data_IF_916071592382
#
_entry.id   IF_916071592382
#
_cell.length_a   1.000
_cell.length_b   1.000
_cell.length_c   1.000
_cell.angle_alpha   90.00
_cell.angle_beta   90.00
_cell.angle_gamma   90.00
#
_symmetry.space_group_name_H-M   'P 1'
#
loop_
_entity.id
_entity.type
_entity.pdbx_description
1 polymer ?
#
# COMPACT_ATOMS: atom_id res chain seq x y z
N UNK A 1 -31.86 65.75 -75.66
CA UNK A 1 -31.60 63.89 -75.69
C UNK A 1 -30.52 64.01 -74.82
N UNK A 2 -30.75 63.57 -74.05
CA UNK A 2 -30.57 62.15 -72.72
C UNK A 2 -29.06 62.07 -72.22
N UNK A 3 -29.41 62.02 -71.10
CA UNK A 3 -28.77 60.95 -70.12
C UNK A 3 -27.26 60.73 -69.58
N UNK A 4 -27.05 61.42 -69.09
CA UNK A 4 -26.00 61.17 -67.72
C UNK A 4 -25.32 59.33 -67.65
N UNK A 5 -24.35 58.61 -66.82
CA UNK A 5 -23.34 59.22 -66.71
C UNK A 5 -21.97 57.64 -66.92
N UNK A 6 -20.85 58.00 -66.06
CA UNK A 6 -19.99 56.21 -65.65
C UNK A 6 -18.57 56.58 -65.48
N UNK A 7 -18.04 56.07 -64.31
CA UNK A 7 -17.02 56.05 -63.88
C UNK A 7 -15.99 55.27 -64.26
N UNK A 8 -14.72 54.82 -63.91
CA UNK A 8 -14.20 53.29 -63.82
C UNK A 8 -12.97 53.94 -63.79
N UNK A 9 -11.67 53.66 -63.00
CA UNK A 9 -10.58 52.55 -61.98
C UNK A 9 -9.69 52.20 -63.18
N UNK A 10 -8.75 52.58 -63.15
CA UNK A 10 -7.18 52.23 -62.30
C UNK A 10 -6.55 50.93 -62.92
N UNK A 11 -5.48 50.93 -62.90
CA UNK A 11 -4.40 50.07 -62.94
C UNK A 11 -4.42 48.98 -62.10
N UNK A 12 -3.78 47.85 -62.45
CA UNK A 12 -3.10 46.60 -61.72
C UNK A 12 -1.83 46.08 -62.60
N UNK A 13 -0.51 46.52 -62.24
CA UNK A 13 0.32 45.57 -62.44
C UNK A 13 0.94 44.54 -61.54
N UNK A 14 1.34 43.26 -61.93
CA UNK A 14 1.80 42.19 -61.32
C UNK A 14 3.42 42.18 -60.58
N UNK A 15 3.03 41.96 -59.35
CA UNK A 15 4.59 41.24 -58.86
C UNK A 15 4.62 40.04 -57.68
N UNK A 16 5.05 39.25 -58.20
CA UNK A 16 4.84 37.45 -57.53
C UNK A 16 5.77 37.45 -56.65
N UNK A 17 5.75 37.35 -55.37
CA UNK A 17 6.35 37.23 -54.59
C UNK A 17 6.31 35.92 -53.50
N UNK A 18 6.86 34.32 -53.89
CA UNK A 18 7.09 33.10 -53.40
C UNK A 18 7.34 33.26 -52.07
N UNK A 19 5.97 33.22 -50.96
CA UNK A 19 6.74 33.26 -49.33
C UNK A 19 6.74 31.73 -49.08
N UNK A 20 8.07 31.35 -48.86
CA UNK A 20 7.97 29.46 -48.44
C UNK A 20 7.58 29.82 -46.72
N UNK A 21 6.91 29.11 -46.47
CA UNK A 21 6.22 28.79 -45.48
C UNK A 21 6.74 27.89 -44.64
N UNK A 22 7.40 27.73 -43.75
CA UNK A 22 8.54 26.75 -43.08
C UNK A 22 7.55 26.61 -42.08
N UNK A 23 6.19 25.75 -41.92
CA UNK A 23 5.43 25.06 -41.05
C UNK A 23 6.19 24.19 -39.88
N UNK A 24 7.17 24.56 -39.29
CA UNK A 24 7.77 23.61 -38.40
C UNK A 24 6.54 23.47 -37.15
N UNK A 25 6.12 21.86 -38.02
CA UNK A 25 5.02 21.14 -36.61
C UNK A 25 5.96 20.55 -36.23
N UNK A 26 6.40 21.44 -34.81
CA UNK A 26 6.95 20.68 -33.87
C UNK A 26 5.87 19.66 -33.19
N UNK A 27 5.80 18.67 -33.53
CA UNK A 27 5.20 17.27 -32.24
C UNK A 27 5.92 17.56 -31.56
N UNK A 28 5.49 18.77 -30.46
CA UNK A 28 5.82 18.79 -29.03
C UNK A 28 5.15 17.39 -28.36
N UNK A 29 6.54 16.37 -28.45
CA UNK A 29 5.79 15.08 -27.12
C UNK A 29 6.10 15.35 -25.90
N UNK A 30 4.64 15.97 -25.50
CA UNK A 30 4.43 15.75 -24.26
C UNK A 30 4.93 14.81 -23.61
N UNK A 31 5.86 14.34 -23.06
CA UNK A 31 6.49 13.14 -22.03
C UNK A 31 5.25 13.27 -20.81
N UNK A 32 4.43 13.29 -21.02
CA UNK A 32 3.53 12.76 -19.23
C UNK A 32 3.77 12.59 -18.84
N UNK A 33 4.69 11.41 -18.68
CA UNK A 33 5.76 10.72 -18.36
C UNK A 33 6.28 11.65 -16.67
N UNK A 34 6.49 12.48 -17.20
CA UNK A 34 7.84 13.67 -16.18
C UNK A 34 6.58 14.60 -15.90
N UNK A 35 5.15 15.18 -16.06
CA UNK A 35 4.83 15.97 -15.65
C UNK A 35 4.22 15.40 -13.83
N UNK A 36 4.38 16.30 -12.93
CA UNK A 36 4.48 16.65 -11.98
C UNK A 36 2.54 17.17 -11.33
N UNK A 37 2.34 15.72 -11.09
CA UNK A 37 0.48 16.04 -11.21
C UNK A 37 -0.14 15.58 -9.66
N UNK A 38 -1.15 15.78 -9.25
CA UNK A 38 -2.00 15.30 -8.29
C UNK A 38 -1.73 14.00 -8.40
N UNK A 39 -1.90 12.92 -7.64
CA UNK A 39 -2.37 11.08 -7.38
C UNK A 39 -3.53 10.85 -7.83
N UNK A 40 -4.72 11.98 -7.59
CA UNK A 40 -6.15 12.06 -7.57
C UNK A 40 -6.71 13.58 -7.85
N UNK A 41 -7.63 13.44 -8.34
CA UNK A 41 -8.70 14.28 -7.60
C UNK A 41 -9.71 13.78 -6.41
N UNK A 42 -9.71 14.87 -5.41
CA UNK A 42 -10.58 14.52 -4.40
C UNK A 42 -11.67 13.66 -4.57
N UNK A 43 -12.68 14.09 -5.26
CA UNK A 43 -13.77 13.39 -5.96
C UNK A 43 -13.67 12.39 -5.99
N UNK A 44 -12.77 12.07 -7.23
CA UNK A 44 -12.33 10.83 -7.70
C UNK A 44 -12.02 9.71 -6.72
N UNK A 45 -10.99 10.28 -5.47
CA UNK A 45 -10.57 9.71 -4.23
C UNK A 45 -11.91 9.66 -3.79
N UNK A 46 -12.49 10.40 -3.02
CA UNK A 46 -13.85 9.36 -2.44
C UNK A 46 -14.91 8.50 -3.29
N UNK A 47 -15.11 8.63 -5.20
CA UNK A 47 -15.69 7.55 -5.58
C UNK A 47 -14.54 6.35 -5.36
N UNK A 48 -13.58 6.41 -5.16
CA UNK A 48 -12.89 5.09 -5.18
C UNK A 48 -12.73 4.81 -3.92
N UNK A 49 -12.60 5.11 -2.96
CA UNK A 49 -13.07 5.00 -1.08
C UNK A 49 -14.70 4.39 -1.16
N UNK A 50 -15.35 4.98 -2.29
CA UNK A 50 -16.80 4.40 -1.89
C UNK A 50 -16.93 2.82 -2.50
N UNK A 51 -16.50 2.83 -3.84
CA UNK A 51 -16.80 1.63 -4.57
C UNK A 51 -15.70 0.76 -4.14
N UNK A 52 -14.99 1.00 -3.26
CA UNK A 52 -14.43 -0.15 -2.33
C UNK A 52 -14.88 -0.80 -1.29
N UNK A 53 -15.49 0.13 -0.75
CA UNK A 53 -15.93 -0.31 0.67
C UNK A 53 -17.13 -1.15 0.60
N UNK A 54 -18.04 -0.70 -0.68
CA UNK A 54 -19.39 -1.37 -1.43
C UNK A 54 -18.89 -2.95 -1.98
N UNK A 55 -17.95 -2.75 -2.80
CA UNK A 55 -17.12 -4.17 -3.37
C UNK A 55 -16.89 -5.00 -1.76
N UNK A 56 -16.00 -4.33 -1.21
CA UNK A 56 -15.54 -5.37 0.29
C UNK A 56 -17.02 -5.68 1.27
N UNK A 57 -17.87 -5.05 1.36
CA UNK A 57 -19.26 -5.41 1.77
C UNK A 57 -19.45 -6.46 1.05
N UNK A 58 -19.95 -6.54 -0.25
CA UNK A 58 -20.82 -7.51 -0.95
C UNK A 58 -19.88 -8.92 -1.22
N UNK A 59 -18.35 -8.39 -1.30
CA UNK A 59 -17.39 -9.89 -0.72
C UNK A 59 -17.36 -10.71 0.24
N UNK A 60 -17.68 -9.56 1.42
CA UNK A 60 -16.95 -10.00 2.91
C UNK A 60 -18.89 -10.89 2.89
N UNK A 61 -19.53 -10.30 2.74
CA UNK A 61 -21.32 -11.09 2.94
C UNK A 61 -21.14 -12.18 2.27
N UNK A 62 -20.77 -12.10 0.75
CA UNK A 62 -21.11 -13.80 0.14
C UNK A 62 -19.82 -14.55 0.67
N UNK A 63 -18.82 -14.29 1.02
CA UNK A 63 -17.34 -15.00 1.33
C UNK A 63 -16.99 -14.72 -0.14
N UNK A 64 -17.17 -14.16 -1.01
CA UNK A 64 -16.94 -14.39 -2.75
C UNK A 64 -15.44 -13.47 -2.80
N UNK A 65 -14.53 -13.74 -3.52
CA UNK A 65 -13.42 -13.16 -3.66
C UNK A 65 -13.98 -12.04 -4.84
N UNK A 66 -14.39 -12.65 -5.84
CA UNK A 66 -14.58 -12.47 -6.91
C UNK A 66 -15.27 -10.62 -6.94
N UNK A 67 -16.00 -10.83 -6.11
CA UNK A 67 -16.75 -8.90 -6.16
C UNK A 67 -15.79 -8.09 -5.75
N UNK A 68 -14.65 -8.46 -5.02
CA UNK A 68 -13.92 -7.17 -4.97
C UNK A 68 -12.16 -7.34 -5.34
N UNK A 69 -12.31 -8.49 -5.95
CA UNK A 69 -10.77 -8.66 -7.17
C UNK A 69 -10.76 -7.24 -7.72
N UNK A 70 -11.49 -6.63 -8.54
CA UNK A 70 -11.07 -5.71 -9.24
C UNK A 70 -11.09 -3.64 -8.45
N UNK A 71 -11.09 -4.39 -6.79
CA UNK A 71 -11.26 -3.04 -6.01
C UNK A 71 -9.83 -3.42 -5.50
N UNK A 72 -9.25 -4.50 -5.08
CA UNK A 72 -8.21 -4.72 -4.17
C UNK A 72 -6.93 -5.35 -5.15
N UNK A 73 -5.77 -4.71 -4.17
CA UNK A 73 -3.98 -5.20 -4.81
C UNK A 73 -3.36 -5.32 -3.39
N UNK A 74 -2.27 -5.43 -3.97
CA UNK A 74 -1.09 -5.35 -3.45
C UNK A 74 -1.23 -6.79 -1.82
N UNK A 75 -0.84 -6.26 -1.11
CA UNK A 75 -1.28 -7.07 0.51
C UNK A 75 -2.33 -6.82 0.73
N UNK A 76 -3.19 -6.09 0.80
CA UNK A 76 -4.30 -6.00 1.72
C UNK A 76 -5.30 -7.02 0.53
N UNK A 77 -5.30 -6.76 -0.69
CA UNK A 77 -5.61 -7.46 -1.78
C UNK A 77 -5.35 -9.22 -1.40
N UNK A 78 -4.50 -9.31 -1.40
CA UNK A 78 -3.25 -10.94 -1.59
C UNK A 78 -4.52 -11.27 0.23
N UNK A 79 -4.00 -10.74 1.22
CA UNK A 79 -4.81 -11.48 2.36
C UNK A 79 -6.07 -10.81 2.28
N UNK A 80 -7.07 -10.37 2.01
CA UNK A 80 -8.33 -10.66 1.50
C UNK A 80 -8.96 -11.77 0.88
N UNK A 81 -8.22 -11.53 -0.56
CA UNK A 81 -8.68 -12.87 -1.11
C UNK A 81 -8.82 -14.04 -0.77
N UNK A 82 -6.87 -14.35 -0.02
CA UNK A 82 -7.24 -15.78 0.51
C UNK A 82 -8.40 -16.10 1.69
N UNK A 83 -8.23 -14.56 2.34
CA UNK A 83 -9.49 -14.77 3.70
C UNK A 83 -11.18 -14.92 3.14
N UNK A 84 -10.97 -14.27 2.00
CA UNK A 84 -12.41 -14.76 1.47
C UNK A 84 -12.64 -16.42 0.95
N UNK A 85 -11.78 -16.50 0.19
CA UNK A 85 -11.38 -17.90 -0.48
C UNK A 85 -11.65 -19.03 0.71
N UNK A 86 -10.59 -18.61 1.52
CA UNK A 86 -11.29 -19.73 2.81
C UNK A 86 -12.16 -19.91 3.62
N UNK A 87 -13.05 -19.16 3.61
CA UNK A 87 -14.30 -18.77 4.16
C UNK A 87 -15.65 -19.21 4.30
N UNK A 88 -15.36 -19.07 2.48
CA UNK A 88 -16.39 -19.18 1.66
C UNK A 88 -16.07 -21.42 1.40
N UNK A 89 -14.86 -21.83 1.95
CA UNK A 89 -15.27 -23.33 1.70
C UNK A 89 -15.80 -24.34 3.15
N UNK A 90 -15.96 -23.05 4.45
CA UNK A 90 -16.86 -23.89 5.56
C UNK A 90 -18.09 -22.89 5.99
N UNK A 91 -18.41 -22.35 5.13
CA UNK A 91 -20.01 -20.85 5.04
C UNK A 91 -19.77 -20.78 3.81
N UNK A 92 -20.76 -21.74 2.34
CA UNK A 92 -21.02 -22.29 1.68
C UNK A 92 -21.83 -20.89 1.03
N UNK A 93 -23.15 -20.90 2.26
CA UNK A 93 -24.00 -19.95 2.45
C UNK A 93 -23.86 -18.68 2.55
N UNK A 94 -22.38 -18.13 2.36
CA UNK A 94 -21.78 -16.40 2.87
C UNK A 94 -22.05 -16.89 4.44
N UNK A 95 -21.63 -15.41 4.71
CA UNK A 95 -21.04 -14.69 5.72
C UNK A 95 -22.34 -14.28 6.55
N UNK A 96 -23.24 -15.12 7.66
CA UNK A 96 -23.77 -14.72 8.50
C UNK A 96 -24.18 -13.86 9.56
N UNK A 97 -22.88 -13.53 9.69
CA UNK A 97 -22.29 -12.35 10.92
C UNK A 97 -22.05 -11.19 9.99
N UNK A 98 -22.10 -11.08 8.77
CA UNK A 98 -21.90 -9.84 8.45
C UNK A 98 -22.86 -8.66 8.89
N UNK A 99 -22.22 -7.87 9.23
CA UNK A 99 -22.15 -6.11 9.59
C UNK A 99 -21.40 -5.75 8.10
N UNK A 100 -21.75 -4.52 7.72
CA UNK A 100 -21.34 -3.39 6.55
C UNK A 100 -20.26 -3.15 7.13
N UNK A 101 -19.06 -2.62 7.12
CA UNK A 101 -17.87 -2.02 7.13
C UNK A 101 -18.62 -0.17 6.59
N UNK A 102 -18.76 0.81 7.42
CA UNK A 102 -18.71 1.84 7.28
C UNK A 102 -17.31 2.81 7.38
N UNK A 103 -16.76 3.55 6.18
CA UNK A 103 -16.00 4.52 6.27
C UNK A 103 -16.59 5.34 5.97
N UNK A 104 -16.43 6.10 7.27
CA UNK A 104 -16.88 8.01 7.07
C UNK A 104 -15.51 8.72 7.74
N UNK A 105 -15.98 9.82 8.03
CA UNK A 105 -14.91 11.23 7.93
C UNK A 105 -13.85 11.21 7.80
N UNK A 106 -13.67 11.25 6.23
CA UNK A 106 -12.70 10.60 5.45
C UNK A 106 -12.24 11.85 4.84
N UNK A 107 -10.82 11.63 5.16
CA UNK A 107 -9.52 13.03 4.74
C UNK A 107 -8.71 12.38 3.56
N UNK A 108 -8.22 12.90 2.53
CA UNK A 108 -7.95 12.34 1.21
C UNK A 108 -6.59 13.28 1.06
N UNK A 109 -5.27 12.37 1.98
CA UNK A 109 -4.06 12.87 1.36
C UNK A 109 -3.66 12.22 0.25
N UNK A 110 -3.28 13.25 -0.64
CA UNK A 110 -3.27 13.38 -2.27
C UNK A 110 -1.53 13.60 -2.47
N UNK A 111 -0.74 12.71 -2.71
CA UNK A 111 0.58 13.16 -2.95
C UNK A 111 1.15 14.25 -4.94
N UNK A 112 1.61 14.61 -4.93
CA UNK A 112 2.01 15.36 -6.25
C UNK A 112 3.30 14.53 -6.83
N UNK A 113 3.18 13.85 -7.77
CA UNK A 113 4.23 13.14 -8.35
C UNK A 113 4.29 12.85 -10.25
N UNK A 114 5.31 12.99 -10.50
CA UNK A 114 5.91 12.36 -12.54
C UNK A 114 5.34 10.97 -12.13
N UNK A 115 5.17 10.53 -13.42
CA UNK A 115 4.65 9.21 -14.01
C UNK A 115 3.50 8.20 -12.93
N UNK A 116 3.41 7.29 -13.10
CA UNK A 116 2.45 5.61 -12.70
C UNK A 116 3.06 5.42 -11.74
N UNK A 117 3.41 4.35 -10.89
CA UNK A 117 1.77 4.18 -10.52
C UNK A 117 1.41 6.00 -10.08
N UNK A 118 -0.08 6.15 -9.71
CA UNK A 118 -0.58 7.26 -9.03
C UNK A 118 -1.67 6.48 -7.51
N UNK A 119 -1.12 7.25 -6.50
CA UNK A 119 -2.00 7.13 -5.68
C UNK A 119 -2.34 8.31 -4.43
N UNK A 120 -3.22 7.91 -3.40
CA UNK A 120 -3.76 8.56 -2.65
C UNK A 120 -3.57 7.69 -1.09
N UNK A 121 -3.50 8.22 -0.21
CA UNK A 121 -4.44 7.84 1.44
C UNK A 121 -5.52 8.17 1.64
N UNK A 122 -6.44 7.11 1.72
CA UNK A 122 -7.03 8.06 2.68
C UNK A 122 -7.88 7.41 4.26
N UNK A 123 -7.67 8.62 4.92
CA UNK A 123 -7.61 8.59 6.51
C UNK A 123 -9.00 8.86 6.94
N UNK A 124 -10.01 7.29 7.09
CA UNK A 124 -10.79 7.62 7.38
C UNK A 124 -11.32 7.13 8.91
N UNK A 125 -12.61 7.43 9.39
CA UNK A 125 -12.88 6.60 10.84
C UNK A 125 -13.74 5.42 10.17
N UNK A 126 -13.95 4.48 11.14
CA UNK A 126 -14.62 3.17 10.92
C UNK A 126 -15.37 2.77 12.33
N UNK A 127 -16.60 1.99 11.57
CA UNK A 127 -17.85 1.45 12.66
C UNK A 127 -17.12 0.09 13.44
N UNK A 128 -16.17 -0.42 13.08
CA UNK A 128 -15.33 -1.39 13.70
C UNK A 128 -14.33 -1.08 15.46
N UNK A 129 -14.62 0.06 15.98
CA UNK A 129 -13.75 0.31 16.95
C UNK A 129 -14.85 0.90 17.92
N UNK A 130 -14.38 1.33 18.81
CA UNK A 130 -15.09 1.96 19.98
C UNK A 130 -15.05 4.15 19.93
N UNK A 131 -15.72 4.35 19.01
CA UNK A 131 -15.88 6.32 19.19
C UNK A 131 -15.39 6.36 20.37
N UNK A 132 -14.55 7.76 20.54
CA UNK A 132 -14.62 8.28 21.64
C UNK A 132 -13.20 7.62 22.35
N UNK A 133 -12.02 7.86 22.54
CA UNK A 133 -11.36 7.19 23.75
C UNK A 133 -10.31 7.04 23.02
N UNK A 134 -9.85 5.80 24.01
CA UNK A 134 -7.87 5.29 23.76
C UNK A 134 -8.63 4.23 22.79
N UNK A 135 -9.61 3.89 22.34
CA UNK A 135 -9.89 2.31 21.60
C UNK A 135 -10.15 3.44 19.98
N UNK A 136 -10.41 4.49 19.97
CA UNK A 136 -10.64 5.30 18.76
C UNK A 136 -9.67 5.16 17.78
N UNK A 137 -9.42 4.43 16.10
CA UNK A 137 -8.69 4.13 15.41
C UNK A 137 -8.96 4.93 14.07
N UNK A 138 -8.27 5.15 13.24
CA UNK A 138 -8.02 5.59 12.17
C UNK A 138 -7.97 4.52 11.18
N UNK A 139 -8.29 4.30 9.78
CA UNK A 139 -7.87 3.67 9.31
C UNK A 139 -7.08 4.03 7.87
N UNK A 140 -6.24 3.67 7.74
CA UNK A 140 -5.73 4.84 6.71
C UNK A 140 -5.28 3.44 5.55
N UNK A 141 -6.40 3.68 4.28
CA UNK A 141 -6.34 3.07 3.18
C UNK A 141 -5.75 3.88 2.12
N UNK A 142 -4.58 2.81 1.29
CA UNK A 142 -3.92 3.39 0.49
C UNK A 142 -4.39 3.08 -0.64
N UNK A 143 -5.15 3.66 -1.95
CA UNK A 143 -5.06 3.35 -3.17
C UNK A 143 -4.14 3.79 -4.68
N UNK A 144 -3.63 2.54 -5.41
CA UNK A 144 -3.10 2.76 -6.16
C UNK A 144 -4.06 2.47 -7.83
N UNK A 145 -3.57 3.41 -8.84
CA UNK A 145 -3.76 3.07 -10.25
C UNK A 145 -2.63 2.53 -10.75
N UNK A 146 -2.26 2.38 -11.55
CA UNK A 146 -1.58 1.62 -12.24
C UNK A 146 -1.19 1.93 -13.73
N UNK A 147 -2.38 2.94 -13.99
CA UNK A 147 -2.15 3.42 -15.56
C UNK A 147 -3.53 4.25 -15.79
N UNK A 148 -3.63 5.42 -16.98
CA UNK A 148 -4.40 5.84 -17.09
C UNK A 148 -5.51 4.91 -17.66
N UNK A 149 -5.69 3.92 -17.93
CA UNK A 149 -7.32 3.00 -18.14
C UNK A 149 -7.40 2.09 -16.90
N UNK A 150 -6.37 2.55 -16.12
CA UNK A 150 -6.80 1.36 -14.90
C UNK A 150 -7.31 2.06 -13.61
N UNK A 151 -8.19 0.81 -13.03
CA UNK A 151 -9.17 1.39 -11.63
C UNK A 151 -8.35 1.59 -10.88
N UNK A 152 -8.88 2.28 -9.79
CA UNK A 152 -8.24 2.65 -8.45
C UNK A 152 -8.55 1.47 -7.59
N UNK A 153 -7.43 0.63 -6.55
CA UNK A 153 -7.18 -0.43 -6.44
C UNK A 153 -7.39 -0.07 -4.79
N UNK A 154 -7.46 -0.57 -3.35
CA UNK A 154 -6.82 -0.63 -2.09
C UNK A 154 -5.69 -1.35 -2.25
N UNK A 155 -4.84 -0.83 -1.91
CA UNK A 155 -3.62 -1.65 -1.99
C UNK A 155 -2.65 -1.96 -0.61
N UNK A 156 -2.93 -1.09 0.13
CA UNK A 156 -2.31 -1.09 1.86
C UNK A 156 -3.71 -0.56 2.87
N UNK A 157 -3.51 -1.40 3.89
CA UNK A 157 -4.54 -1.24 5.15
C UNK A 157 -3.31 -0.58 6.49
N UNK A 158 -3.50 0.13 7.27
CA UNK A 158 -2.80 0.39 8.56
C UNK A 158 -4.21 0.94 9.22
N UNK A 159 -4.25 0.36 10.25
CA UNK A 159 -5.28 0.71 11.57
C UNK A 159 -4.27 1.46 12.79
N UNK A 160 -4.53 2.57 13.15
CA UNK A 160 -4.23 3.30 13.64
C UNK A 160 -4.74 3.99 14.89
N UNK A 161 -4.57 4.07 16.18
CA UNK A 161 -5.10 5.30 17.26
C UNK A 161 -5.14 6.71 16.33
N UNK A 162 -6.24 7.57 16.80
CA UNK A 162 -5.95 8.51 15.98
C UNK A 162 -4.73 9.43 16.24
N UNK A 163 -4.38 9.87 17.38
CA UNK A 163 -3.04 10.52 18.18
C UNK A 163 -1.77 9.63 17.36
N UNK A 164 -1.79 8.85 16.85
CA UNK A 164 -0.47 8.04 15.71
C UNK A 164 -0.39 8.37 14.70
N UNK A 165 -1.78 8.92 13.87
CA UNK A 165 -1.88 9.56 12.84
C UNK A 165 -0.80 10.43 12.75
N UNK A 166 0.54 10.92 12.14
CA UNK A 166 1.18 12.37 11.88
C UNK A 166 0.39 13.07 11.12
N UNK A 167 1.18 14.42 11.02
CA UNK A 167 0.90 15.43 10.03
C UNK A 167 1.39 15.61 8.93
N UNK A 168 1.03 15.63 7.75
CA UNK A 168 1.75 15.62 6.72
C UNK A 168 2.39 16.68 6.05
N UNK A 169 3.49 16.47 5.42
CA UNK A 169 3.80 18.03 4.79
C UNK A 169 3.10 17.89 3.68
N UNK A 170 2.38 19.51 3.34
CA UNK A 170 1.65 19.57 2.04
C UNK A 170 2.11 20.97 1.38
N UNK A 171 2.15 21.06 0.62
CA UNK A 171 2.02 22.36 -0.68
C UNK A 171 0.76 23.26 -0.28
N UNK A 172 1.15 24.55 -1.11
CA UNK A 172 0.06 25.85 -1.27
C UNK A 172 -0.97 24.89 -2.10
N UNK A 173 -0.88 24.01 -2.36
CA UNK A 173 -2.61 23.70 -3.35
C UNK A 173 -2.86 22.44 -2.23
N UNK A 174 -2.27 22.36 -0.92
CA UNK A 174 -2.88 21.17 0.02
C UNK A 174 -2.50 19.64 -0.28
N UNK A 175 -1.29 19.52 -1.35
CA UNK A 175 -1.01 18.36 -1.80
C UNK A 175 0.30 17.77 -1.09
N UNK A 176 -0.05 16.25 -0.53
CA UNK A 176 1.51 15.71 0.29
C UNK A 176 2.79 15.58 -0.73
N UNK A 177 3.72 15.52 0.00
CA UNK A 177 4.51 15.28 -0.34
C UNK A 177 4.70 13.81 -0.23
N UNK A 178 5.43 12.73 -1.32
CA UNK A 178 5.46 11.02 -1.50
C UNK A 178 6.94 11.49 -0.91
N UNK A 179 7.55 10.37 -0.45
CA UNK A 179 8.86 9.88 -0.31
C UNK A 179 9.14 8.68 -1.51
N UNK A 180 11.01 9.02 -1.94
CA UNK A 180 11.66 8.74 -2.70
C UNK A 180 11.88 7.37 -2.34
N UNK A 181 11.61 5.83 -3.30
CA UNK A 181 12.39 4.70 -3.01
C UNK A 181 13.09 4.59 -1.94
N UNK A 182 14.45 5.78 -2.66
CA UNK A 182 15.80 5.80 -2.42
C UNK A 182 16.04 6.88 -1.63
N UNK A 183 15.48 7.49 -0.74
CA UNK A 183 15.72 8.61 0.01
C UNK A 183 16.60 8.95 0.94
N UNK A 184 17.76 9.73 0.89
CA UNK A 184 18.83 9.16 1.76
C UNK A 184 18.52 10.66 3.05
N UNK A 185 17.57 11.39 3.07
CA UNK A 185 17.28 11.91 4.56
C UNK A 185 16.19 11.48 5.48
N UNK A 186 16.04 9.88 5.29
CA UNK A 186 15.47 8.90 6.34
C UNK A 186 16.78 8.18 6.35
N UNK A 187 16.34 7.78 7.88
CA UNK A 187 16.88 6.58 8.79
C UNK A 187 17.37 5.34 8.09
N UNK A 188 16.07 5.19 7.58
CA UNK A 188 16.25 3.77 6.57
C UNK A 188 15.65 4.33 5.15
N UNK A 189 16.29 3.61 4.29
CA UNK A 189 15.03 4.27 3.16
C UNK A 189 13.90 3.39 2.39
N UNK A 190 12.93 3.89 2.01
CA UNK A 190 11.30 2.80 1.76
C UNK A 190 12.13 1.69 0.93
N UNK A 191 12.78 1.81 0.38
CA UNK A 191 13.08 0.45 -0.56
C UNK A 191 13.52 -1.02 -0.25
N UNK A 192 14.48 0.15 1.23
CA UNK A 192 15.36 -1.21 1.94
C UNK A 192 14.25 -1.64 3.29
N UNK A 193 13.19 -0.78 3.93
CA UNK A 193 12.45 -1.37 4.69
C UNK A 193 12.30 -2.82 4.75
N UNK A 194 11.93 -3.77 3.78
CA UNK A 194 11.44 -4.54 3.65
C UNK A 194 12.60 -5.53 3.98
N UNK A 195 13.54 -5.59 3.60
CA UNK A 195 14.85 -6.36 3.62
C UNK A 195 15.21 -5.95 5.14
N UNK A 196 15.30 -4.91 5.30
CA UNK A 196 15.68 -4.58 6.87
C UNK A 196 14.94 -5.15 7.79
N UNK A 197 13.41 -5.02 7.95
CA UNK A 197 12.79 -6.05 8.60
C UNK A 197 12.62 -7.68 8.76
N UNK A 198 12.78 -7.80 7.55
CA UNK A 198 13.29 -9.55 7.23
C UNK A 198 14.79 -10.39 7.61
N UNK A 199 15.46 -9.44 7.37
CA UNK A 199 17.20 -9.47 8.00
C UNK A 199 16.68 -9.47 9.84
N UNK A 200 15.88 -7.88 10.40
CA UNK A 200 16.19 -8.40 11.57
C UNK A 200 15.31 -9.46 12.36
N UNK A 201 14.28 -9.75 11.49
CA UNK A 201 13.38 -10.91 11.89
C UNK A 201 14.57 -12.05 12.47
N UNK A 202 14.93 -12.37 11.23
CA UNK A 202 15.98 -13.59 11.22
C UNK A 202 16.72 -13.75 12.21
N UNK A 203 18.00 -12.59 11.81
CA UNK A 203 19.40 -12.45 12.74
C UNK A 203 19.47 -11.36 13.56
N UNK A 204 18.60 -10.37 13.88
CA UNK A 204 18.90 -9.39 14.46
C UNK A 204 19.21 -8.30 14.17
N UNK A 205 19.81 -8.04 12.76
CA UNK A 205 19.96 -6.79 12.21
C UNK A 205 19.74 -6.50 10.96
N UNK A 206 19.61 -5.34 10.52
CA UNK A 206 20.14 -4.42 11.13
C UNK A 206 19.04 -3.55 12.07
N UNK A 207 19.85 -3.28 13.54
CA UNK A 207 19.21 -3.11 14.65
C UNK A 207 18.54 -1.72 14.82
N UNK A 208 17.41 -1.48 13.28
CA UNK A 208 17.11 -0.29 13.17
C UNK A 208 15.83 -0.22 13.66
N UNK A 209 14.92 -1.11 13.82
CA UNK A 209 13.70 -0.99 14.22
C UNK A 209 13.46 -0.80 16.04
N UNK A 210 12.48 0.24 16.54
CA UNK A 210 12.23 0.31 17.71
C UNK A 210 11.76 -0.80 18.56
N UNK A 211 12.04 -1.68 19.93
CA UNK A 211 11.32 -2.98 20.00
C UNK A 211 9.81 -2.55 20.38
N UNK A 212 9.12 -4.10 19.93
CA UNK A 212 7.92 -3.56 20.14
C UNK A 212 7.33 -5.10 20.03
N UNK A 213 6.20 -5.54 20.14
CA UNK A 213 5.42 -6.63 19.75
C UNK A 213 5.37 -7.44 18.70
N UNK A 214 5.65 -6.58 17.78
CA UNK A 214 6.06 -6.77 15.94
C UNK A 214 7.87 -6.52 15.33
N UNK A 215 8.73 -6.68 16.36
CA UNK A 215 9.67 -6.49 16.29
C UNK A 215 10.44 -7.46 17.19
N UNK A 216 11.21 -6.53 17.73
CA UNK A 216 11.79 -7.66 19.30
C UNK A 216 11.11 -8.69 19.92
N UNK A 217 10.07 -8.42 20.21
CA UNK A 217 8.84 -9.07 20.98
C UNK A 217 8.32 -10.52 20.05
N UNK A 218 8.34 -9.92 18.76
CA UNK A 218 8.08 -10.99 18.00
C UNK A 218 8.97 -12.29 17.63
N UNK A 219 10.29 -11.73 17.54
CA UNK A 219 11.48 -12.65 17.30
C UNK A 219 11.75 -13.31 18.88
N UNK A 220 11.54 -12.42 20.04
CA UNK A 220 11.57 -13.21 21.07
C UNK A 220 10.40 -14.63 21.41
N UNK A 221 9.13 -14.17 20.86
CA UNK A 221 8.20 -15.48 20.86
C UNK A 221 8.49 -16.42 19.81
N UNK A 222 9.37 -16.03 19.04
CA UNK A 222 9.61 -17.31 17.98
C UNK A 222 10.73 -18.14 18.65
N UNK A 223 11.90 -17.11 19.05
CA UNK A 223 13.14 -18.03 19.82
C UNK A 223 12.56 -18.71 20.87
N UNK A 224 11.22 -18.55 21.86
CA UNK A 224 10.98 -19.16 22.93
C UNK A 224 9.83 -19.93 22.98
N UNK A 225 9.16 -20.42 21.99
CA UNK A 225 8.24 -20.98 21.52
C UNK A 225 8.62 -22.34 22.12
N UNK A 226 8.05 -23.18 22.44
CA UNK A 226 8.30 -24.38 22.97
C UNK A 226 7.08 -25.56 23.14
N UNK A 227 6.82 -26.61 22.40
CA UNK A 227 5.95 -27.26 22.12
C UNK A 227 6.54 -28.73 22.39
N UNK A 228 6.09 -29.88 23.12
CA UNK A 228 6.45 -31.00 23.40
C UNK A 228 6.16 -31.92 22.54
N UNK A 229 7.50 -32.95 21.27
CA UNK A 229 7.11 -32.99 20.03
C UNK A 229 6.90 -32.42 18.98
N UNK A 230 7.33 -31.07 18.77
CA UNK A 230 7.29 -30.03 17.87
C UNK A 230 8.62 -29.35 17.65
N UNK A 231 8.98 -29.00 16.47
CA UNK A 231 9.92 -28.04 16.07
C UNK A 231 9.42 -27.34 15.19
N UNK A 232 10.02 -25.92 15.06
CA UNK A 232 9.46 -24.51 14.64
C UNK A 232 10.56 -24.31 13.52
N UNK A 233 10.40 -23.44 12.16
CA UNK A 233 11.37 -23.16 11.44
C UNK A 233 10.52 -21.97 10.88
N UNK A 234 11.78 -20.85 10.80
CA UNK A 234 10.64 -19.31 10.34
C UNK A 234 11.45 -19.16 9.45
N UNK A 235 11.27 -18.62 8.45
CA UNK A 235 11.95 -18.26 6.67
C UNK A 235 10.94 -16.98 6.66
N UNK A 236 11.93 -15.23 6.71
CA UNK A 236 11.08 -14.46 6.59
C UNK A 236 12.08 -13.73 5.08
N UNK A 237 11.21 -13.30 4.26
CA UNK A 237 11.85 -12.52 2.91
C UNK A 237 11.23 -11.32 2.46
N UNK A 238 12.04 -10.31 2.04
CA UNK A 238 11.21 -9.26 1.34
C UNK A 238 10.42 -9.54 0.73
N UNK A 239 9.16 -8.41 -0.15
CA UNK A 239 8.31 -8.23 -0.62
C UNK A 239 8.07 -6.67 -1.24
N UNK A 240 8.78 -7.19 -2.48
CA UNK A 240 8.86 -5.55 -2.84
C UNK A 240 8.50 -5.35 -4.67
N UNK A 241 7.66 -6.75 -5.28
CA UNK A 241 7.32 -6.40 -6.41
C UNK A 241 6.36 -5.13 -7.02
N UNK A 242 5.98 -5.12 -8.47
CA UNK A 242 5.51 -3.30 -8.18
C UNK A 242 4.29 -3.11 -7.56
N UNK A 243 3.39 -4.62 -7.35
CA UNK A 243 2.32 -4.32 -6.60
C UNK A 243 2.15 -3.93 -4.79
N UNK A 244 3.98 -4.44 -4.65
CA UNK A 244 3.86 -4.72 -3.05
C UNK A 244 5.12 -3.58 -2.62
N UNK A 245 5.38 -2.22 -4.07
CA UNK A 245 6.31 -1.62 -3.54
C UNK A 245 5.96 -0.43 -2.62
N UNK A 246 6.95 -0.14 -1.65
CA UNK A 246 6.51 0.45 -0.62
C UNK A 246 6.35 1.97 -1.31
N UNK A 247 5.26 2.93 -0.07
CA UNK A 247 4.64 3.86 -0.80
C UNK A 247 5.08 4.93 0.32
N UNK A 248 5.43 5.90 0.90
CA UNK A 248 5.37 6.37 1.73
C UNK A 248 4.87 8.33 1.56
N UNK A 249 4.27 9.00 2.81
CA UNK A 249 4.23 10.27 2.72
C UNK A 249 5.49 10.96 3.86
N UNK A 250 5.99 12.26 3.59
CA UNK A 250 6.76 13.01 4.19
C UNK A 250 6.00 13.45 5.40
N UNK A 251 6.52 13.31 7.31
CA UNK A 251 5.48 14.01 7.77
C UNK A 251 6.10 15.59 8.45
N UNK A 252 5.78 16.23 9.27
CA UNK A 252 6.27 17.88 9.40
C UNK A 252 7.23 17.39 10.52
N UNK A 253 7.48 16.50 11.28
CA UNK A 253 8.71 15.99 12.15
C UNK A 253 9.93 15.79 11.14
N UNK A 254 9.59 15.91 9.58
CA UNK A 254 11.16 15.58 9.11
C UNK A 254 11.03 14.21 8.67
N UNK A 255 10.26 13.29 9.58
CA UNK A 255 10.41 11.88 9.01
C UNK A 255 9.26 11.43 7.63
N UNK A 256 8.96 10.67 7.59
CA UNK A 256 7.85 9.76 6.72
C UNK A 256 7.00 8.68 7.33
N UNK A 257 6.05 8.92 7.03
CA UNK A 257 5.12 7.62 6.80
C UNK A 257 4.83 6.71 5.72
N UNK A 258 5.60 5.77 6.21
CA UNK A 258 5.83 4.75 5.08
C UNK A 258 4.98 3.11 5.19
N UNK A 259 4.49 3.00 4.20
CA UNK A 259 3.74 1.52 4.13
C UNK A 259 4.71 0.24 3.11
N UNK A 260 4.72 -0.91 3.80
CA UNK A 260 5.75 -1.39 3.31
C UNK A 260 4.97 -2.88 3.50
N UNK A 261 5.78 -4.51 2.85
CA UNK A 261 5.52 -5.58 3.03
C UNK A 261 6.37 -6.73 3.20
N UNK A 262 6.39 -7.43 3.90
CA UNK A 262 6.97 -8.60 3.93
C UNK A 262 6.23 -10.00 3.79
N UNK A 263 7.05 -11.04 3.52
CA UNK A 263 6.59 -12.45 3.37
C UNK A 263 7.15 -13.35 4.58
N UNK A 264 6.26 -14.47 4.89
CA UNK A 264 6.63 -15.03 6.41
C UNK A 264 6.12 -16.34 6.42
N UNK A 265 7.10 -17.46 6.75
CA UNK A 265 7.16 -18.88 6.22
C UNK A 265 7.64 -19.41 8.06
N UNK A 266 6.25 -20.07 8.37
CA UNK A 266 6.53 -21.04 9.74
C UNK A 266 6.07 -22.24 9.24
N UNK A 267 7.84 -23.12 9.21
CA UNK A 267 7.28 -24.91 9.17
C UNK A 267 7.24 -25.68 10.44
N UNK A 268 6.29 -26.31 10.63
CA UNK A 268 5.89 -26.74 11.80
C UNK A 268 6.40 -28.31 11.39
N UNK A 269 7.09 -29.35 12.63
CA UNK A 269 7.31 -30.67 12.35
C UNK A 269 6.85 -31.16 13.42
N UNK A 270 6.19 -32.66 13.63
CA UNK A 270 5.87 -33.17 14.32
C UNK A 270 6.71 -34.26 14.44
N UNK A 271 7.12 -34.69 15.85
CA UNK A 271 7.16 -36.17 16.50
C UNK A 271 6.19 -37.50 15.41
N UNK A 272 6.85 -38.37 15.73
CA UNK A 272 6.00 -39.94 15.49
C UNK A 272 4.95 -40.07 16.05
N UNK A 273 3.88 -40.07 15.72
CA UNK A 273 2.65 -40.30 16.23
C UNK A 273 2.07 -38.89 16.47
N UNK A 274 2.28 -37.55 16.18
CA UNK A 274 2.06 -36.12 15.96
C UNK A 274 1.58 -36.00 15.38
N UNK A 275 0.45 -34.35 14.54
CA UNK A 275 0.34 -33.97 13.84
C UNK A 275 0.28 -32.52 14.17
N UNK A 276 0.93 -31.22 13.37
CA UNK A 276 0.37 -30.56 13.37
C UNK A 276 -1.36 -30.14 13.35
N UNK A 277 -1.75 -29.10 13.79
CA UNK A 277 -3.24 -27.93 13.72
C UNK A 277 -3.08 -27.74 12.82
N UNK A 278 -4.38 -28.04 12.21
CA UNK A 278 -5.31 -27.86 10.73
C UNK A 278 -6.11 -27.15 11.16
N UNK A 279 -6.64 -25.95 11.41
CA UNK A 279 -8.22 -24.79 11.35
C UNK A 279 -8.47 -24.65 10.23
N UNK A 280 -9.66 -24.65 9.78
CA UNK A 280 -10.49 -24.62 8.91
C UNK A 280 -9.72 -23.73 7.70
N UNK A 281 -9.16 -22.40 8.07
CA UNK A 281 -8.05 -21.28 7.43
C UNK A 281 -7.49 -22.30 6.61
N UNK A 282 -6.28 -22.67 7.23
CA UNK A 282 -5.26 -23.14 7.22
C UNK A 282 -6.20 -24.87 5.88
N UNK A 283 -7.11 -25.21 6.05
CA UNK A 283 -7.61 -26.76 5.61
C UNK A 283 -7.45 -25.92 4.22
N UNK A 284 -8.65 -24.75 4.44
CA UNK A 284 -9.06 -24.07 3.33
C UNK A 284 -8.35 -24.19 2.41
N UNK A 285 -6.58 -23.67 2.73
CA UNK A 285 -5.43 -23.15 1.89
C UNK A 285 -4.56 -24.00 1.81
N UNK A 286 -4.28 -25.26 2.08
CA UNK A 286 -3.87 -26.44 2.48
C UNK A 286 -3.86 -27.01 0.74
N UNK A 287 -2.48 -27.18 0.78
CA UNK A 287 -1.94 -28.29 -0.09
C UNK A 287 -1.23 -29.41 -0.13
N UNK A 288 -1.61 -30.41 -0.22
CA UNK A 288 -0.79 -32.34 -0.11
C UNK A 288 -1.92 -32.48 1.67
N UNK A 289 -1.01 -33.15 2.18
CA UNK A 289 -1.88 -33.97 3.53
C UNK A 289 -0.45 -33.72 4.31
N UNK A 290 -1.17 -33.07 5.73
CA UNK A 290 -0.40 -32.85 7.10
C UNK A 290 0.21 -34.54 7.51
N UNK A 291 0.81 -35.14 7.04
CA UNK A 291 1.52 -36.21 7.66
C UNK A 291 2.03 -35.77 9.17
N UNK A 292 3.10 -35.05 8.90
CA UNK A 292 4.13 -34.73 10.03
C UNK A 292 4.66 -33.49 9.73
N UNK A 293 4.76 -32.21 8.79
CA UNK A 293 4.77 -31.38 8.25
C UNK A 293 3.74 -30.68 7.77
N UNK A 294 3.77 -28.98 8.30
CA UNK A 294 2.65 -28.08 8.21
C UNK A 294 3.62 -26.62 7.55
N UNK A 295 3.95 -26.58 6.56
CA UNK A 295 4.21 -25.07 6.17
C UNK A 295 3.10 -23.72 5.57
N UNK A 296 3.32 -23.24 6.45
CA UNK A 296 2.91 -22.00 6.50
C UNK A 296 3.10 -20.60 6.29
N UNK A 297 2.34 -19.94 4.58
CA UNK A 297 2.69 -18.62 3.76
C UNK A 297 2.03 -17.56 4.50
N UNK A 298 2.32 -16.23 4.78
CA UNK A 298 1.94 -15.23 5.47
C UNK A 298 2.40 -14.24 4.53
N UNK A 299 1.35 -13.01 3.90
CA UNK A 299 1.75 -11.54 3.39
C UNK A 299 1.63 -11.07 4.91
N UNK A 300 2.44 -10.10 4.76
CA UNK A 300 2.17 -8.79 6.62
C UNK A 300 2.21 -7.66 5.58
N UNK A 301 1.74 -7.30 5.64
CA UNK A 301 1.67 -5.37 5.76
C UNK A 301 2.36 -4.77 7.18
N UNK A 302 3.03 -3.44 6.69
CA UNK A 302 3.62 -3.27 7.65
C UNK A 302 3.09 -1.65 7.64
N UNK A 303 2.63 -0.44 8.72
CA UNK A 303 2.57 0.74 8.38
C UNK A 303 3.88 1.01 9.49
N UNK A 304 5.08 2.27 9.31
CA UNK A 304 6.23 2.71 9.70
C UNK A 304 5.81 4.36 9.70
N UNK A 305 6.47 4.82 11.17
CA UNK A 305 6.88 5.66 11.22
C UNK A 305 8.39 6.20 10.82
N UNK A 306 9.36 6.17 9.97
CA UNK A 306 11.00 6.60 9.53
C UNK A 306 11.01 7.66 9.96
N UNK A 307 12.01 7.96 10.88
CA UNK A 307 12.52 9.34 11.79
C UNK A 307 13.26 9.65 10.28
N UNK A 308 13.73 11.03 10.41
CA UNK A 308 14.86 11.76 9.65
C UNK A 308 16.21 11.11 9.86
N UNK A 309 16.97 11.23 9.19
CA UNK A 309 18.43 10.48 9.22
C UNK A 309 18.89 11.69 10.45
N UNK A 310 19.74 10.69 11.23
CA UNK A 310 20.32 11.76 12.34
C UNK A 310 21.73 12.61 11.69
N UNK A 311 21.50 13.86 12.14
CA UNK A 311 22.57 14.24 11.99
C UNK A 311 24.04 13.88 12.44
N UNK A 312 25.22 13.69 11.79
CA UNK A 312 26.52 12.61 12.24
C UNK A 312 26.53 11.34 12.67
N UNK A 313 25.38 10.44 12.02
CA UNK A 313 25.66 9.21 11.93
C UNK A 313 26.66 8.18 10.61
N UNK A 314 27.39 8.84 11.40
CA UNK A 314 29.02 7.33 11.10
C UNK A 314 28.36 6.52 11.74
N UNK A 315 29.13 5.66 11.05
CA UNK A 315 28.79 4.15 11.44
C UNK A 315 28.93 3.62 13.06
N UNK A 316 27.96 3.80 13.78
CA UNK A 316 28.23 3.32 15.30
C UNK A 316 28.09 4.50 16.39
N UNK A 317 26.77 4.67 16.52
CA UNK A 317 26.11 5.24 17.77
C UNK A 317 24.99 4.80 18.54
N UNK A 318 24.65 4.49 19.58
CA UNK A 318 23.56 3.70 20.10
C UNK A 318 22.82 4.93 20.34
N UNK A 319 21.63 5.96 19.60
CA UNK A 319 21.19 6.89 20.19
C UNK A 319 20.07 6.13 20.38
N UNK A 320 19.60 6.45 21.83
CA UNK A 320 18.33 5.85 22.33
C UNK A 320 16.76 6.52 21.64
N UNK A 321 15.91 5.34 21.20
CA UNK A 321 14.90 5.38 20.50
C UNK A 321 14.68 6.90 19.68
N UNK A 322 15.22 7.73 19.28
CA UNK A 322 14.97 8.91 18.50
C UNK A 322 14.87 8.89 16.92
N UNK A 323 16.07 7.49 17.00
CA UNK A 323 16.79 7.14 15.56
C UNK A 323 15.66 6.18 14.89
N UNK A 324 15.08 5.22 15.60
CA UNK A 324 14.89 4.18 15.42
C UNK A 324 13.59 4.06 14.33
N UNK A 325 13.48 3.42 13.21
CA UNK A 325 12.04 3.14 13.06
C UNK A 325 10.65 2.68 13.53
N UNK A 326 9.89 3.12 13.76
CA UNK A 326 8.83 2.57 14.66
C UNK A 326 7.65 1.80 14.03
N UNK A 327 7.17 0.49 14.10
CA UNK A 327 6.35 -0.09 13.99
C UNK A 327 4.71 0.25 14.29
N UNK A 328 4.21 0.75 13.66
CA UNK A 328 3.01 1.25 13.72
C UNK A 328 1.61 0.54 14.00
N UNK A 329 1.52 0.10 12.59
CA UNK A 329 0.54 -1.16 12.16
C UNK A 329 1.36 -2.58 11.76
N UNK A 330 1.10 -3.86 11.68
CA UNK A 330 1.43 -4.67 11.39
C UNK A 330 0.02 -5.75 10.74
N UNK A 331 -0.08 -5.77 10.11
CA UNK A 331 -1.53 -6.85 9.29
C UNK A 331 -0.89 -8.08 8.76
N UNK A 332 -0.70 -9.64 9.30
CA UNK A 332 -0.34 -10.37 8.74
C UNK A 332 -1.37 -11.48 8.41
N UNK A 333 -1.27 -12.00 6.80
CA UNK A 333 -2.45 -12.68 6.32
C UNK A 333 -2.27 -13.91 6.22
N UNK A 334 -2.72 -15.42 6.34
CA UNK A 334 -2.35 -16.54 5.63
C UNK A 334 -2.91 -16.48 4.46
N UNK A 335 -1.78 -16.61 3.25
CA UNK A 335 -2.05 -16.92 2.02
C UNK A 335 -1.89 -17.87 1.19
N UNK A 336 -1.41 -19.00 1.85
CA UNK A 336 -0.92 -20.31 1.58
C UNK A 336 -0.88 -21.63 2.80
N UNK A 337 -1.05 -22.92 2.54
CA UNK A 337 -0.03 -23.59 3.44
C UNK A 337 -0.02 -25.22 2.84
N UNK A 338 1.13 -25.74 3.35
CA UNK A 338 1.22 -27.06 2.82
C UNK A 338 1.64 -28.30 3.11
N UNK A 339 0.81 -29.07 3.69
CA UNK A 339 0.99 -30.68 3.78
C UNK A 339 2.06 -31.43 3.54
N UNK A 340 2.88 -31.87 4.58
CA UNK A 340 4.25 -33.02 4.17
C UNK A 340 4.01 -33.99 5.41
#
# INVERSE_FOLDING_TARGET
MTRHPGLGRLTAGLATATVLCVTATGCVTVHGELAVLPGAKKSEAAQALKDFTDAYNAADKAFDPALDADRVTGSLGAINQAGLKARRTYNPDGNKAHKPLVLDDATYVIPKKAGWPRWFLADTDSNRDQDGGKLDTRWLVVFVRTGPDAQWKAAYLGVLPASQVPEFVLDGDGLATPVKPQDDELAVAPADLSASYTGYLQNGSPDVFTPSTSTSGWRETRRTTRRAGFSYQYVDQPLTGSTFAPLGLRTEDGGALVFFNSKHFERQVAAKGLRPEVNPDVKALLTGEVNSTLTKERVSSQLVHVPPRAAGAGSGADTGSGGKVRMLNRLPGLIAAKGE
#
